data_IF_465592964266
#
_entry.id   IF_465592964266
#
_cell.length_a   1.000
_cell.length_b   1.000
_cell.length_c   1.000
_cell.angle_alpha   90.00
_cell.angle_beta   90.00
_cell.angle_gamma   90.00
#
_symmetry.space_group_name_H-M   'P 1'
#
loop_
_entity.id
_entity.type
_entity.pdbx_description
1 polymer ?
#
# COMPACT_ATOMS: atom_id res chain seq x y z
N UNK A 1 -26.88 30.26 42.40
CA UNK A 1 -26.94 28.88 41.38
C UNK A 1 -27.16 29.24 39.56
N UNK A 2 -27.72 30.36 38.77
CA UNK A 2 -27.08 30.56 37.71
C UNK A 2 -25.87 30.75 37.45
N UNK A 3 -24.77 31.11 37.92
CA UNK A 3 -23.28 31.40 37.26
C UNK A 3 -22.70 29.69 37.23
N UNK A 4 -23.32 28.68 38.21
CA UNK A 4 -22.53 27.55 37.93
C UNK A 4 -23.04 26.74 36.51
N UNK A 5 -24.43 27.21 35.92
CA UNK A 5 -24.79 26.53 35.19
C UNK A 5 -24.64 27.21 33.83
N UNK A 6 -24.01 28.46 34.38
CA UNK A 6 -23.29 28.77 33.00
C UNK A 6 -21.85 28.80 32.91
N UNK A 7 -21.13 28.18 33.24
CA UNK A 7 -19.80 27.62 33.76
C UNK A 7 -19.56 26.35 32.70
N UNK A 8 -20.76 25.54 33.10
CA UNK A 8 -21.28 24.26 32.55
C UNK A 8 -21.36 24.34 30.81
N UNK A 9 -22.34 25.07 30.22
CA UNK A 9 -22.68 24.92 29.04
C UNK A 9 -20.87 25.36 28.57
N UNK A 10 -20.57 26.46 28.79
CA UNK A 10 -19.34 27.03 28.01
C UNK A 10 -18.27 25.81 28.15
N UNK A 11 -18.26 24.73 29.66
CA UNK A 11 -17.47 23.40 29.34
C UNK A 11 -18.03 22.65 28.19
N UNK A 12 -19.21 21.91 28.37
CA UNK A 12 -20.02 21.47 27.15
C UNK A 12 -19.56 21.75 25.24
N UNK A 13 -19.48 22.98 25.22
CA UNK A 13 -19.43 23.76 24.03
C UNK A 13 -17.56 23.61 23.84
N UNK A 14 -17.04 23.66 24.63
CA UNK A 14 -15.64 23.53 24.60
C UNK A 14 -14.72 21.99 24.35
N UNK A 15 -15.66 21.32 24.79
CA UNK A 15 -15.91 19.61 24.44
C UNK A 15 -16.02 19.31 23.04
N UNK A 16 -16.18 20.07 22.11
CA UNK A 16 -17.21 19.76 20.86
C UNK A 16 -16.18 20.28 20.17
N UNK A 17 -15.03 21.04 19.83
CA UNK A 17 -13.67 21.90 19.52
C UNK A 17 -12.38 20.19 19.93
N UNK A 18 -12.73 19.34 20.07
CA UNK A 18 -12.00 18.27 20.43
C UNK A 18 -11.37 17.37 18.85
N UNK A 19 -10.67 18.33 18.36
CA UNK A 19 -9.59 18.39 17.38
C UNK A 19 -9.48 17.01 16.56
N UNK A 20 -10.37 17.12 15.20
CA UNK A 20 -9.98 16.20 13.89
C UNK A 20 -8.49 15.98 13.80
N UNK A 21 -7.69 15.22 14.49
CA UNK A 21 -6.24 14.96 14.56
C UNK A 21 -6.06 14.44 13.35
N UNK A 22 -5.13 15.19 12.26
CA UNK A 22 -5.28 15.04 10.94
C UNK A 22 -4.16 13.78 10.84
N UNK A 23 -4.10 12.37 10.81
CA UNK A 23 -4.25 10.95 10.82
C UNK A 23 -2.62 11.01 10.15
N UNK A 24 -1.39 11.26 10.65
CA UNK A 24 0.09 11.17 10.20
C UNK A 24 0.47 9.76 9.30
N UNK A 25 -0.12 9.87 8.33
CA UNK A 25 -0.07 8.64 7.68
C UNK A 25 1.70 8.63 6.46
N UNK A 26 2.70 9.73 6.94
CA UNK A 26 3.60 9.63 6.43
C UNK A 26 4.64 8.89 6.94
N UNK A 27 5.74 8.27 6.71
CA UNK A 27 6.70 7.37 6.85
C UNK A 27 6.53 6.11 6.21
N UNK A 28 7.54 5.11 6.33
CA UNK A 28 8.41 4.21 5.65
C UNK A 28 7.67 2.81 5.89
N UNK A 29 7.29 2.13 4.75
CA UNK A 29 5.93 1.10 5.13
C UNK A 29 6.47 -0.51 4.57
N UNK A 30 6.90 -1.71 4.88
CA UNK A 30 7.76 -2.64 4.20
C UNK A 30 6.45 -3.73 4.66
N UNK A 31 6.32 -4.43 3.36
CA UNK A 31 5.75 -5.56 3.26
C UNK A 31 5.81 -7.00 4.17
N UNK A 32 4.45 -7.14 4.99
CA UNK A 32 4.34 -8.13 6.13
C UNK A 32 5.02 -9.62 5.68
N UNK A 33 5.42 -9.69 4.77
CA UNK A 33 5.60 -10.87 3.75
C UNK A 33 5.95 -10.82 2.40
N UNK A 34 6.59 -11.31 2.00
CA UNK A 34 7.52 -11.71 0.84
C UNK A 34 6.49 -12.33 -0.51
N UNK A 35 5.79 -11.24 -1.38
CA UNK A 35 5.20 -11.91 -2.32
C UNK A 35 5.88 -12.95 -3.11
N UNK A 36 5.36 -13.95 -3.55
CA UNK A 36 5.32 -15.35 -3.86
C UNK A 36 6.89 -15.60 -3.03
N UNK A 37 7.18 -15.16 -1.83
CA UNK A 37 8.46 -15.91 -1.55
C UNK A 37 9.09 -15.19 -1.10
N UNK A 38 9.45 -14.60 -2.13
CA UNK A 38 10.91 -13.65 -2.65
C UNK A 38 10.63 -11.75 -2.67
N UNK A 39 9.91 -11.41 -3.19
CA UNK A 39 9.58 -10.23 -3.40
C UNK A 39 9.32 -9.27 -2.03
N UNK A 40 10.24 -8.20 -1.56
CA UNK A 40 9.84 -6.90 -0.92
C UNK A 40 9.36 -6.15 -1.64
N UNK A 41 7.85 -5.27 -0.98
CA UNK A 41 7.42 -4.34 -1.23
C UNK A 41 7.60 -3.16 -0.32
N UNK A 42 8.30 -1.82 -0.61
CA UNK A 42 8.17 -1.22 0.46
C UNK A 42 7.71 0.16 -0.50
N UNK A 43 7.05 0.87 0.82
CA UNK A 43 6.14 2.08 0.35
C UNK A 43 6.76 3.22 1.16
N UNK A 44 7.77 4.34 0.84
CA UNK A 44 7.81 5.99 1.33
C UNK A 44 6.74 6.97 1.17
N UNK A 45 6.02 7.31 2.38
CA UNK A 45 4.95 8.31 2.61
C UNK A 45 5.59 9.52 2.93
N UNK A 46 5.76 10.66 1.83
CA UNK A 46 6.49 12.00 2.46
C UNK A 46 5.18 12.51 2.75
N UNK A 47 5.26 13.98 3.90
CA UNK A 47 4.34 14.60 4.27
C UNK A 47 4.06 15.87 2.95
N UNK A 48 4.67 15.81 2.01
CA UNK A 48 4.29 16.69 0.78
C UNK A 48 3.34 16.18 -0.08
N UNK A 49 2.70 14.66 -0.03
CA UNK A 49 1.78 13.76 -0.72
C UNK A 49 2.68 13.03 -1.56
N UNK A 50 3.85 13.25 -2.30
CA UNK A 50 4.80 12.55 -2.57
C UNK A 50 4.80 10.58 -1.94
N UNK A 51 5.31 10.09 -2.69
CA UNK A 51 6.04 8.50 -2.30
C UNK A 51 6.52 7.97 -3.34
N UNK A 52 7.87 7.02 -2.48
CA UNK A 52 8.75 5.98 -3.13
C UNK A 52 7.88 4.74 -3.14
N UNK A 53 7.88 4.03 -4.03
CA UNK A 53 7.36 2.52 -4.45
C UNK A 53 8.52 1.77 -4.60
N UNK A 54 8.78 0.98 -4.08
CA UNK A 54 9.77 0.09 -4.41
C UNK A 54 9.12 -1.29 -4.12
N UNK A 55 9.41 -2.70 -5.35
CA UNK A 55 9.53 -3.82 -5.50
C UNK A 55 10.62 -4.59 -5.83
N UNK A 56 11.14 -5.29 -4.79
CA UNK A 56 12.46 -5.75 -5.12
C UNK A 56 12.66 -7.59 -4.37
N UNK A 57 12.97 -8.54 -4.98
CA UNK A 57 13.81 -9.62 -5.01
C UNK A 57 15.05 -10.00 -5.88
N UNK A 58 15.18 -11.00 -5.67
CA UNK A 58 16.87 -11.72 -6.04
C UNK A 58 16.91 -11.24 -7.70
N UNK A 59 15.82 -11.26 -8.61
CA UNK A 59 15.87 -11.01 -9.97
C UNK A 59 15.26 -9.76 -10.64
N UNK A 60 14.63 -9.32 -9.91
CA UNK A 60 13.60 -7.85 -10.14
C UNK A 60 13.60 -7.17 -8.89
N UNK A 61 13.84 -5.59 -9.59
CA UNK A 61 13.86 -4.56 -8.39
C UNK A 61 12.66 -3.75 -9.45
N UNK A 62 11.63 -3.33 -9.49
CA UNK A 62 11.15 -2.31 -9.84
C UNK A 62 11.34 -0.83 -8.89
N UNK A 63 11.25 0.11 -9.25
CA UNK A 63 10.72 1.82 -8.62
C UNK A 63 9.84 2.58 -8.78
N UNK A 64 9.14 3.17 -8.53
CA UNK A 64 8.43 4.25 -8.83
C UNK A 64 7.87 5.21 -7.83
N UNK A 65 7.71 6.43 -8.33
CA UNK A 65 7.04 7.46 -7.59
C UNK A 65 5.95 8.15 -8.20
N UNK A 66 5.25 8.94 -7.13
CA UNK A 66 3.92 9.23 -7.31
C UNK A 66 3.21 10.04 -6.43
N UNK A 67 2.18 10.71 -6.21
CA UNK A 67 1.78 11.19 -5.36
C UNK A 67 0.51 10.42 -4.90
N UNK A 68 0.06 10.54 -3.40
CA UNK A 68 -1.10 9.93 -3.09
C UNK A 68 -1.77 11.03 -2.49
N UNK A 69 -3.01 10.06 -2.33
CA UNK A 69 -4.54 10.70 -1.65
C UNK A 69 -4.80 9.69 -0.45
N UNK A 70 -5.11 10.67 0.67
CA UNK A 70 -6.04 9.85 1.43
C UNK A 70 -7.46 10.58 1.57
N UNK A 71 -8.47 9.83 1.46
CA UNK A 71 -9.94 9.76 1.71
C UNK A 71 -10.34 8.72 3.14
N UNK A 72 -10.83 9.37 3.61
CA UNK A 72 -11.42 8.53 5.05
C UNK A 72 -10.10 7.43 5.70
N UNK A 73 -10.36 6.32 5.11
CA UNK A 73 -9.24 5.37 5.34
C UNK A 73 -8.94 4.48 4.12
N UNK A 74 -8.62 5.59 3.90
CA UNK A 74 -7.95 4.83 2.38
C UNK A 74 -7.22 5.53 2.15
N UNK A 75 -6.30 4.74 1.43
CA UNK A 75 -4.84 5.23 0.56
C UNK A 75 -4.69 4.93 -0.58
N UNK A 76 -4.87 6.26 -1.76
CA UNK A 76 -4.77 6.08 -3.39
C UNK A 76 -3.53 6.51 -3.78
N UNK A 77 -2.34 5.51 -4.13
CA UNK A 77 -1.59 5.84 -5.30
C UNK A 77 -1.59 5.96 -6.33
N UNK A 78 -0.95 7.15 -6.54
CA UNK A 78 -1.13 7.83 -8.20
C UNK A 78 0.06 7.90 -8.86
N UNK A 79 1.08 6.73 -9.49
CA UNK A 79 2.55 6.85 -10.01
C UNK A 79 2.36 8.02 -10.99
N UNK A 80 3.80 8.31 -11.28
CA UNK A 80 4.05 9.39 -11.75
C UNK A 80 4.55 8.36 -13.45
N UNK A 81 4.12 8.95 -14.58
CA UNK A 81 4.24 8.40 -15.16
C UNK A 81 5.79 8.72 -15.92
N UNK A 82 6.77 7.52 -15.89
CA UNK A 82 7.79 7.78 -16.87
C UNK A 82 7.44 7.32 -18.02
N UNK A 83 7.56 8.69 -19.28
CA UNK A 83 7.77 7.78 -20.74
C UNK A 83 8.44 6.59 -20.81
N UNK A 84 8.07 5.60 -21.56
CA UNK A 84 8.93 4.66 -21.81
C UNK A 84 9.98 5.10 -23.05
N UNK A 85 11.09 4.95 -23.52
CA UNK A 85 12.68 5.43 -24.10
C UNK A 85 11.92 4.60 -24.95
N UNK A 86 11.24 5.16 -26.29
CA UNK A 86 10.79 4.63 -27.18
C UNK A 86 11.89 4.03 -28.50
N UNK A 87 13.60 4.02 -28.01
CA UNK A 87 14.27 4.05 -28.85
C UNK A 87 14.64 2.45 -28.88
N UNK A 88 14.39 2.19 -27.54
CA UNK A 88 14.57 0.42 -27.32
C UNK A 88 12.68 -0.30 -28.40
N UNK A 89 11.64 0.48 -28.31
CA UNK A 89 11.13 0.23 -29.14
C UNK A 89 10.84 -0.60 -30.33
N UNK A 90 12.11 0.09 -30.83
CA UNK A 90 12.24 0.04 -32.37
C UNK A 90 13.09 -1.26 -32.47
N UNK A 91 14.17 -2.08 -31.59
CA UNK A 91 14.43 -2.76 -31.30
C UNK A 91 13.29 -4.21 -31.25
N UNK A 92 12.53 -4.13 -30.51
CA UNK A 92 11.28 -4.84 -30.51
C UNK A 92 10.62 -4.86 -31.03
N UNK A 93 10.19 -4.52 -32.19
CA UNK A 93 9.65 -4.27 -32.78
C UNK A 93 10.10 -4.95 -34.48
N UNK A 94 11.67 -5.05 -34.11
CA UNK A 94 11.94 -6.14 -35.76
C UNK A 94 12.14 -7.34 -35.07
N UNK A 95 12.12 -7.93 -33.52
CA UNK A 95 11.63 -9.13 -33.06
C UNK A 95 10.53 -9.80 -33.31
N UNK A 96 9.41 -8.89 -34.16
CA UNK A 96 7.96 -9.33 -34.20
C UNK A 96 7.36 -9.15 -32.81
N UNK A 97 7.69 -8.46 -31.78
CA UNK A 97 7.33 -8.49 -30.43
C UNK A 97 6.47 -7.41 -30.50
N UNK A 98 4.98 -7.31 -30.64
CA UNK A 98 4.09 -6.45 -30.00
C UNK A 98 4.38 -6.06 -29.23
N UNK A 99 4.56 -4.72 -28.58
CA UNK A 99 5.09 -4.30 -26.96
C UNK A 99 3.78 -3.00 -26.67
N UNK A 100 3.02 -2.84 -27.73
CA UNK A 100 2.21 -1.73 -27.23
C UNK A 100 1.02 -1.75 -26.16
N UNK A 101 0.59 -3.09 -26.50
CA UNK A 101 -0.29 -3.90 -25.43
C UNK A 101 0.07 -4.18 -23.73
N UNK A 102 1.12 -4.37 -23.82
CA UNK A 102 2.40 -4.43 -22.32
C UNK A 102 2.31 -3.11 -21.82
N UNK A 103 2.91 -2.06 -22.10
CA UNK A 103 3.23 -1.35 -21.70
C UNK A 103 1.98 -0.03 -21.42
N UNK A 104 1.02 -0.64 -21.66
CA UNK A 104 -0.35 0.49 -21.64
C UNK A 104 -1.23 0.17 -20.85
N UNK A 105 -1.06 -0.99 -19.75
CA UNK A 105 -1.78 -1.71 -18.87
C UNK A 105 -1.09 -2.04 -17.62
N UNK A 106 -0.30 -2.09 -17.76
CA UNK A 106 0.31 -2.26 -15.67
C UNK A 106 0.95 -1.51 -15.07
N UNK A 107 0.24 -0.26 -15.09
CA UNK A 107 0.25 1.06 -14.48
C UNK A 107 -1.11 1.63 -14.05
N UNK A 108 -2.13 1.15 -14.75
CA UNK A 108 -3.86 1.38 -14.82
C UNK A 108 -4.39 1.31 -13.68
N UNK A 109 -3.54 0.78 -12.63
CA UNK A 109 -4.48 0.20 -11.51
C UNK A 109 -4.06 0.83 -10.09
N UNK A 110 -4.92 2.10 -9.69
CA UNK A 110 -4.15 2.48 -8.66
C UNK A 110 -4.31 1.56 -7.46
N UNK A 111 -2.83 1.26 -7.00
CA UNK A 111 -3.01 0.22 -5.16
C UNK A 111 -3.63 1.44 -4.66
N UNK A 112 -4.76 0.61 -4.07
CA UNK A 112 -5.78 1.22 -2.76
C UNK A 112 -5.48 0.37 -1.64
N UNK A 113 -5.02 1.16 -0.70
CA UNK A 113 -4.38 0.61 0.60
C UNK A 113 -5.83 1.08 1.30
N UNK A 114 -5.88 0.29 2.63
CA UNK A 114 -6.18 0.80 4.02
C UNK A 114 -5.88 0.66 5.31
N UNK A 115 -6.08 2.30 5.69
CA UNK A 115 -5.17 2.61 7.03
C UNK A 115 -5.28 1.85 8.03
N UNK A 116 -4.55 0.89 8.32
CA UNK A 116 -4.88 0.44 9.80
C UNK A 116 -3.74 1.52 10.95
N UNK A 117 -4.28 0.42 12.23
CA UNK A 117 -3.06 1.25 13.12
C UNK A 117 -1.24 1.03 12.37
N UNK A 118 -0.80 1.76 11.76
CA UNK A 118 0.49 1.61 11.53
C UNK A 118 0.45 0.47 10.24
N UNK A 119 -0.44 0.41 8.99
CA UNK A 119 -0.59 -0.85 8.82
C UNK A 119 -1.26 0.15 7.49
N UNK A 120 -0.94 -0.36 6.17
CA UNK A 120 -1.21 -0.41 5.04
C UNK A 120 -1.86 -2.03 4.60
N UNK A 121 -3.39 -2.02 4.26
CA UNK A 121 -4.06 -3.15 3.65
C UNK A 121 -4.41 -3.54 2.43
N UNK A 122 -3.34 -4.18 1.81
CA UNK A 122 -3.71 -4.17 0.49
C UNK A 122 -5.07 -4.35 -0.03
N UNK A 123 -6.07 -3.66 -0.77
CA UNK A 123 -7.09 -4.28 -1.67
C UNK A 123 -7.20 -4.61 -2.83
N UNK A 124 -8.11 -5.68 -3.14
CA UNK A 124 -8.38 -6.01 -4.40
C UNK A 124 -8.95 -4.88 -5.34
N UNK A 125 -8.88 -4.80 -6.75
CA UNK A 125 -9.76 -3.89 -7.78
C UNK A 125 -11.23 -3.27 -7.00
N UNK A 126 -11.92 -4.74 -6.59
CA UNK A 126 -13.25 -3.97 -6.24
C UNK A 126 -13.56 -3.62 -4.76
N UNK A 127 -12.41 -2.89 -4.03
CA UNK A 127 -12.30 -2.39 -2.64
C UNK A 127 -12.82 -3.30 -2.07
N UNK A 128 -12.99 -4.52 -1.83
CA UNK A 128 -14.01 -5.40 -0.82
C UNK A 128 -12.97 -6.28 -0.08
N UNK A 129 -11.80 -6.78 -0.70
CA UNK A 129 -11.26 -8.02 -0.24
C UNK A 129 -9.69 -7.32 0.10
N UNK A 130 -9.50 -7.71 1.17
CA UNK A 130 -7.51 -7.47 2.19
C UNK A 130 -7.35 -8.74 1.22
N UNK A 131 -5.81 -8.16 0.74
CA UNK A 131 -5.27 -9.49 0.05
C UNK A 131 -4.93 -10.39 1.12
N UNK A 132 -4.69 -11.65 0.64
CA UNK A 132 -4.68 -13.10 1.05
C UNK A 132 -3.70 -13.85 0.58
N UNK A 133 -2.12 -14.06 0.83
CA UNK A 133 -1.38 -14.73 0.68
C UNK A 133 -1.15 -16.21 1.50
N UNK A 134 -0.46 -17.10 0.33
CA UNK A 134 -0.73 -19.01 1.05
C UNK A 134 1.02 -18.56 1.38
N UNK A 135 1.16 -19.02 2.67
CA UNK A 135 2.13 -19.04 3.46
C UNK A 135 2.39 -20.50 3.77
N UNK A 136 3.62 -21.04 3.24
CA UNK A 136 4.07 -21.93 3.83
C UNK A 136 4.66 -22.41 5.58
N UNK A 137 4.11 -23.45 6.00
CA UNK A 137 3.97 -23.75 7.34
C UNK A 137 5.63 -24.36 7.72
N UNK A 138 7.01 -23.47 8.09
CA UNK A 138 7.69 -24.40 8.47
C UNK A 138 8.14 -25.28 9.36
N UNK A 139 7.30 -25.46 10.55
CA UNK A 139 7.51 -26.17 11.70
C UNK A 139 6.79 -27.19 11.41
N UNK A 140 5.83 -27.61 10.12
CA UNK A 140 4.76 -28.71 10.33
C UNK A 140 5.03 -29.57 9.21
N UNK A 141 6.59 -29.34 8.94
CA UNK A 141 7.21 -30.03 7.64
C UNK A 141 7.08 -31.49 7.75
N UNK A 142 7.21 -31.83 9.52
CA UNK A 142 7.81 -33.37 9.40
C UNK A 142 6.85 -33.83 10.47
N UNK A 143 5.51 -33.34 10.33
CA UNK A 143 4.49 -33.95 11.31
C UNK A 143 3.24 -34.73 10.33
N UNK A 144 3.74 -36.27 10.16
CA UNK A 144 3.00 -36.97 9.32
C UNK A 144 1.81 -36.72 8.41
N UNK A 145 1.67 -35.49 7.49
CA UNK A 145 0.52 -35.24 6.83
C UNK A 145 0.82 -33.47 5.80
N UNK A 146 2.42 -33.99 5.28
CA UNK A 146 2.44 -33.54 4.06
C UNK A 146 2.61 -31.66 4.36
N UNK A 147 2.78 -31.06 2.98
CA UNK A 147 2.68 -29.47 3.17
C UNK A 147 1.82 -28.64 3.25
N UNK A 148 1.43 -28.23 4.71
CA UNK A 148 1.08 -27.31 5.58
C UNK A 148 0.43 -25.80 4.81
N UNK A 149 -0.37 -25.47 3.74
CA UNK A 149 -0.21 -23.62 3.38
C UNK A 149 -1.14 -23.28 4.59
N UNK A 150 -1.23 -22.26 4.87
CA UNK A 150 -2.19 -21.29 5.49
C UNK A 150 -2.26 -19.87 4.98
N UNK A 151 -3.41 -19.36 4.79
CA UNK A 151 -3.47 -17.97 4.06
C UNK A 151 -3.23 -16.90 5.22
N UNK A 152 -2.76 -16.12 4.82
CA UNK A 152 -1.75 -14.49 5.82
C UNK A 152 -2.61 -13.63 5.52
N UNK A 153 -2.60 -12.77 5.68
CA UNK A 153 -3.63 -11.33 5.62
C UNK A 153 -2.01 -10.30 4.76
N UNK A 154 -2.05 -10.18 3.94
CA UNK A 154 -0.74 -9.03 3.13
C UNK A 154 -1.20 -7.35 3.59
N UNK A 155 -0.43 -6.99 4.05
CA UNK A 155 0.01 -5.73 4.53
C UNK A 155 1.41 -5.14 4.34
N UNK A 156 1.49 -3.64 4.62
CA UNK A 156 2.64 -3.20 4.38
C UNK A 156 2.66 -2.55 5.89
N UNK A 157 3.66 -2.88 7.05
CA UNK A 157 4.33 -2.20 8.22
C UNK A 157 4.66 -1.27 8.44
N UNK A 158 4.32 0.35 9.60
CA UNK A 158 5.29 0.86 9.25
C UNK A 158 6.26 0.46 10.07
N UNK A 159 7.50 0.69 9.57
CA UNK A 159 8.97 0.58 10.02
C UNK A 159 9.76 1.95 10.53
N UNK A 160 9.09 3.01 9.89
CA UNK A 160 9.43 4.65 10.44
C UNK A 160 8.56 5.29 10.51
#
# INVERSE_FOLDING_TARGET
METTKRLFVLLIVFGFFSCSSKRNVAGTYRSNLADLGFYITTVKLKTDNSFEYSFRGDLISNKATGHYRVNKRKLYLVYDFTPVDTSVLSSYKKLGINVTDSLKNENSYPHVFYLGKNKLFMSWQDEKIIRQVKVYHKRKKYLLFGSHYYKKKYYLKKIE
#
